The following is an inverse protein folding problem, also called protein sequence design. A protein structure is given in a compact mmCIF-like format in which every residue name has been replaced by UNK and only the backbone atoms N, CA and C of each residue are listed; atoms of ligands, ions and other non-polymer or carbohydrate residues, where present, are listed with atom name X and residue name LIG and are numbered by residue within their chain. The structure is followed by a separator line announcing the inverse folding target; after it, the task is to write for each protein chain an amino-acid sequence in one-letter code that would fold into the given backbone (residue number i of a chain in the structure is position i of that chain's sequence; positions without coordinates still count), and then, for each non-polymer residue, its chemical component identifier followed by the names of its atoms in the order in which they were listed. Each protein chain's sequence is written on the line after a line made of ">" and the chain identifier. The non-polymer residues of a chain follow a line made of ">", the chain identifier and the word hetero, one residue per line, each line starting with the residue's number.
data_IF_323334483779
#
_entry.id   IF_323334483779
#
_cell.length_a   1.000
_cell.length_b   1.000
_cell.length_c   1.000
_cell.angle_alpha   90.00
_cell.angle_beta   90.00
_cell.angle_gamma   90.00
#
_symmetry.space_group_name_H-M   'P 1'
#
loop_
_entity.id
_entity.type
_entity.pdbx_description
1 polymer ?
#
# COMPACT_ATOMS: atom_id res chain seq x y z
N UNK A 1 18.25 -17.66 -11.52
CA UNK A 1 16.92 -18.41 -13.15
C UNK A 1 16.11 -17.06 -13.00
N UNK A 2 15.67 -16.64 -14.60
CA UNK A 2 14.26 -15.38 -14.81
C UNK A 2 13.38 -16.52 -14.18
N UNK A 3 12.58 -15.66 -13.31
CA UNK A 3 10.77 -16.10 -12.94
C UNK A 3 10.44 -15.84 -14.28
N UNK A 4 9.13 -16.53 -14.65
CA UNK A 4 8.00 -16.56 -15.61
C UNK A 4 7.18 -15.42 -15.21
N UNK A 5 6.27 -14.44 -15.61
CA UNK A 5 5.24 -13.54 -15.48
C UNK A 5 4.34 -14.19 -14.37
N UNK A 6 4.14 -15.12 -14.31
CA UNK A 6 3.36 -16.00 -13.43
C UNK A 6 3.35 -16.56 -12.31
N UNK A 7 5.15 -16.12 -12.12
CA UNK A 7 5.75 -16.82 -10.33
C UNK A 7 5.77 -15.68 -10.19
N UNK A 8 5.97 -14.20 -10.03
CA UNK A 8 5.85 -13.32 -9.94
C UNK A 8 4.88 -13.18 -8.16
N UNK A 9 4.88 -12.64 -7.19
CA UNK A 9 4.24 -12.78 -5.75
C UNK A 9 3.30 -14.23 -5.35
N UNK A 10 4.43 -15.73 -5.90
CA UNK A 10 3.86 -16.35 -5.05
C UNK A 10 4.64 -17.23 -4.37
N UNK A 11 5.29 -16.53 -4.21
CA UNK A 11 6.78 -17.31 -2.99
C UNK A 11 7.63 -16.14 -2.23
N UNK A 12 7.21 -16.62 -0.72
CA UNK A 12 8.59 -16.19 0.50
C UNK A 12 9.25 -16.56 0.48
N UNK A 13 10.72 -15.95 -0.39
CA UNK A 13 11.60 -16.93 -0.58
C UNK A 13 12.14 -17.02 1.13
N UNK A 14 13.27 -17.43 1.28
CA UNK A 14 14.62 -17.42 2.31
C UNK A 14 15.08 -15.77 2.15
N UNK A 15 16.25 -15.26 2.92
CA UNK A 15 16.30 -14.30 2.90
C UNK A 15 17.69 -14.40 2.30
N UNK A 16 18.26 -13.81 1.60
CA UNK A 16 19.60 -13.72 0.95
C UNK A 16 19.28 -14.50 -0.77
N UNK A 17 18.14 -14.98 -1.02
CA UNK A 17 17.82 -15.54 -2.29
C UNK A 17 18.22 -14.49 -3.34
N UNK A 18 17.88 -13.32 -3.17
CA UNK A 18 17.98 -12.13 -4.54
C UNK A 18 19.27 -11.45 -3.97
N UNK A 19 19.69 -11.08 -5.03
CA UNK A 19 21.00 -9.92 -4.42
C UNK A 19 19.93 -8.54 -4.57
N UNK A 20 20.66 -7.94 -3.13
CA UNK A 20 19.18 -6.67 -3.02
C UNK A 20 19.82 -5.52 -3.55
N UNK A 21 21.25 -5.38 -3.46
CA UNK A 21 22.05 -4.44 -4.37
C UNK A 21 22.98 -4.71 -5.71
N UNK A 22 22.76 -5.67 -6.65
CA UNK A 22 23.64 -6.11 -7.72
C UNK A 22 24.27 -4.72 -8.49
N UNK A 23 25.49 -5.05 -8.84
CA UNK A 23 26.59 -4.15 -8.99
C UNK A 23 26.24 -4.09 -10.83
N UNK A 24 25.82 -5.06 -11.58
CA UNK A 24 25.02 -4.14 -12.74
C UNK A 24 23.77 -3.46 -12.39
N UNK A 25 23.20 -3.69 -11.59
CA UNK A 25 21.38 -3.44 -11.75
C UNK A 25 20.60 -4.76 -11.54
N UNK A 26 19.65 -4.29 -11.19
CA UNK A 26 18.37 -5.48 -11.78
C UNK A 26 18.00 -5.43 -13.16
N UNK A 27 18.30 -6.35 -13.59
CA UNK A 27 17.58 -7.19 -15.13
C UNK A 27 15.82 -6.93 -15.19
N UNK A 28 14.91 -7.84 -14.43
CA UNK A 28 13.78 -7.82 -14.48
C UNK A 28 13.07 -7.67 -12.81
N UNK A 29 13.24 -8.09 -11.74
CA UNK A 29 13.25 -8.51 -10.71
C UNK A 29 13.78 -7.17 -9.88
N UNK A 30 13.08 -7.16 -8.94
CA UNK A 30 13.47 -6.32 -7.57
C UNK A 30 12.97 -6.99 -6.16
N UNK A 31 13.79 -7.64 -5.70
CA UNK A 31 13.76 -8.54 -4.14
C UNK A 31 13.38 -7.68 -2.94
N UNK A 32 11.73 -7.21 -2.70
CA UNK A 32 11.16 -6.06 -1.61
C UNK A 32 11.68 -7.66 0.01
N UNK A 33 12.64 -6.90 0.83
CA UNK A 33 12.80 -7.28 1.77
C UNK A 33 10.98 -7.34 2.84
N UNK A 34 10.99 -8.39 3.42
CA UNK A 34 10.10 -8.10 4.98
C UNK A 34 10.92 -7.72 6.25
N UNK A 35 10.32 -7.53 7.33
CA UNK A 35 10.87 -7.32 8.31
C UNK A 35 12.18 -8.25 9.07
N UNK A 36 11.54 -9.55 8.68
CA UNK A 36 12.70 -10.74 9.01
C UNK A 36 13.46 -11.03 8.36
N UNK A 37 13.83 -10.35 7.37
CA UNK A 37 14.63 -10.54 5.96
C UNK A 37 14.27 -11.34 4.98
N UNK A 38 12.86 -12.39 5.12
CA UNK A 38 12.75 -12.94 3.85
C UNK A 38 12.40 -12.18 2.42
N UNK A 39 12.40 -12.37 1.74
CA UNK A 39 12.37 -11.33 0.53
C UNK A 39 10.89 -12.50 -0.52
N UNK A 40 10.60 -10.87 -1.11
CA UNK A 40 9.38 -11.28 -2.24
C UNK A 40 9.63 -10.98 -3.72
N UNK A 41 9.95 -11.76 -4.39
CA UNK A 41 10.34 -10.86 -5.97
C UNK A 41 9.39 -10.25 -6.84
N UNK A 42 9.20 -9.01 -6.83
CA UNK A 42 8.35 -8.01 -7.23
C UNK A 42 8.85 -7.36 -9.07
N UNK A 43 8.19 -7.94 -9.95
CA UNK A 43 8.16 -7.55 -11.00
C UNK A 43 8.78 -6.18 -11.48
N UNK A 44 9.87 -5.62 -12.27
CA UNK A 44 10.03 -4.23 -12.56
C UNK A 44 8.51 -4.02 -13.45
N UNK A 45 8.36 -2.67 -13.19
CA UNK A 45 7.43 -1.86 -14.70
C UNK A 45 7.70 -0.89 -14.91
N UNK A 46 7.96 -0.50 -16.49
CA UNK A 46 8.18 1.01 -16.83
C UNK A 46 7.46 1.65 -16.66
N UNK A 47 7.40 2.85 -15.88
CA UNK A 47 6.43 3.56 -15.76
C UNK A 47 6.37 4.64 -17.39
N UNK A 48 4.55 4.52 -17.43
CA UNK A 48 4.34 5.69 -18.23
C UNK A 48 4.67 7.06 -18.76
N UNK A 49 5.36 7.52 -19.82
CA UNK A 49 5.87 8.74 -20.04
C UNK A 49 7.24 8.57 -20.54
N UNK A 50 8.09 7.57 -20.31
CA UNK A 50 9.41 7.28 -20.82
C UNK A 50 9.70 5.83 -20.87
N UNK A 51 11.05 5.55 -20.78
CA UNK A 51 11.40 4.61 -20.73
C UNK A 51 13.01 4.15 -19.89
N UNK A 52 12.74 5.18 -19.20
CA UNK A 52 13.91 5.62 -18.16
C UNK A 52 13.78 5.59 -16.83
N UNK A 53 12.36 5.37 -16.38
CA UNK A 53 12.20 5.22 -15.32
C UNK A 53 10.77 4.17 -14.98
N UNK A 54 11.09 3.35 -13.79
CA UNK A 54 10.19 2.23 -13.29
C UNK A 54 9.94 1.82 -12.12
N UNK A 55 9.41 1.17 -11.50
CA UNK A 55 8.99 0.58 -10.17
C UNK A 55 8.67 -0.86 -10.01
N UNK A 56 9.04 -1.49 -8.88
CA UNK A 56 8.49 -2.51 -8.34
C UNK A 56 6.92 -2.45 -8.39
N UNK A 57 6.26 -3.70 -8.92
CA UNK A 57 4.89 -3.77 -8.62
C UNK A 57 4.67 -4.83 -8.26
N UNK A 58 3.16 -4.84 -7.31
CA UNK A 58 2.82 -5.27 -6.02
C UNK A 58 1.13 -5.93 -6.86
N UNK A 59 0.73 -6.34 -6.55
CA UNK A 59 -0.40 -6.66 -6.68
C UNK A 59 -1.76 -7.82 -5.91
N UNK A 60 -1.48 -7.22 -5.17
CA UNK A 60 -2.13 -8.30 -3.91
C UNK A 60 -3.30 -9.32 -4.08
N UNK A 61 -4.01 -8.58 -5.38
CA UNK A 61 -5.58 -10.01 -5.64
C UNK A 61 -4.30 -11.57 -6.78
N UNK A 62 -3.27 -11.49 -6.94
CA UNK A 62 -2.16 -11.67 -8.12
C UNK A 62 -1.28 -13.14 -7.27
N UNK A 63 -1.16 -12.29 -6.04
CA UNK A 63 -0.08 -12.91 -4.89
C UNK A 63 -0.49 -14.49 -4.44
N UNK A 64 -0.10 -15.12 -3.96
CA UNK A 64 -0.28 -16.22 -3.39
C UNK A 64 -0.64 -15.95 -1.90
N UNK A 65 -1.64 -16.75 -1.30
CA UNK A 65 -2.07 -16.48 0.09
C UNK A 65 -0.50 -16.51 0.87
N UNK A 66 0.48 -17.39 1.08
CA UNK A 66 1.24 -17.66 1.57
C UNK A 66 2.12 -16.14 1.48
N UNK A 67 2.43 -15.45 0.26
CA UNK A 67 3.11 -14.08 0.40
C UNK A 67 1.48 -13.16 0.84
N UNK A 68 0.40 -13.04 0.91
CA UNK A 68 -0.63 -12.00 1.53
C UNK A 68 -0.03 -12.53 3.07
N UNK A 69 -0.33 -13.60 3.65
CA UNK A 69 -0.11 -13.75 5.05
C UNK A 69 0.93 -13.37 5.21
N UNK A 70 2.26 -13.46 5.10
CA UNK A 70 3.53 -12.52 5.45
C UNK A 70 3.04 -11.23 5.83
N UNK A 71 2.76 -10.89 4.28
CA UNK A 71 2.54 -8.74 3.97
C UNK A 71 1.99 -8.76 5.96
N UNK A 72 0.57 -9.35 5.69
CA UNK A 72 -0.70 -9.43 6.61
C UNK A 72 -0.28 -9.40 7.99
N UNK A 73 1.17 -10.44 8.42
CA UNK A 73 1.71 -10.41 9.48
C UNK A 73 1.90 -9.04 10.19
N UNK A 74 3.18 -9.10 8.92
CA UNK A 74 4.19 -7.77 9.17
C UNK A 74 3.73 -6.91 9.65
N UNK A 75 2.41 -6.11 8.72
CA UNK A 75 1.58 -5.19 8.69
C UNK A 75 1.18 -5.27 10.05
N UNK A 76 0.17 -6.39 10.71
CA UNK A 76 -0.47 -6.84 12.21
C UNK A 76 0.68 -6.26 13.12
N UNK A 77 1.94 -6.86 12.97
CA UNK A 77 3.20 -6.05 14.14
C UNK A 77 3.10 -4.86 13.79
N UNK A 78 2.93 -4.17 12.38
CA UNK A 78 3.30 -2.31 12.39
C UNK A 78 1.72 -1.62 13.26
N UNK A 79 0.84 -2.19 13.06
CA UNK A 79 -0.13 -1.58 13.31
C UNK A 79 -0.67 -2.27 15.36
N UNK A 80 -0.12 -2.77 15.33
CA UNK A 80 -0.20 -3.68 17.25
C UNK A 80 0.36 -2.32 17.97
N UNK A 81 1.49 -1.80 17.49
CA UNK A 81 2.41 -0.76 18.18
C UNK A 81 1.22 0.71 18.63
N UNK A 82 0.17 0.59 17.98
CA UNK A 82 -0.73 1.76 17.77
C UNK A 82 -2.22 1.24 18.64
N UNK A 83 -2.30 0.11 18.88
CA UNK A 83 -3.45 -0.64 19.96
C UNK A 83 -4.69 -0.50 19.21
N UNK A 84 -4.56 -0.02 17.97
CA UNK A 84 -6.25 -0.19 16.94
C UNK A 84 -7.40 -1.18 18.05
N UNK A 85 -8.23 -0.11 17.67
CA UNK A 85 -9.72 -0.53 18.29
C UNK A 85 -10.57 -1.09 16.87
N UNK A 86 -10.25 -0.18 15.72
CA UNK A 86 -10.67 -1.08 14.20
C UNK A 86 -9.88 -0.54 13.14
N UNK A 87 -9.91 -1.36 12.45
CA UNK A 87 -9.19 -1.22 11.03
C UNK A 87 -10.11 -0.83 9.72
N UNK A 88 -9.61 0.33 9.14
CA UNK A 88 -10.32 0.38 7.92
C UNK A 88 -9.36 0.12 6.46
N UNK A 89 -10.24 -0.45 5.58
CA UNK A 89 -9.71 -0.96 4.32
C UNK A 89 -9.52 -0.34 3.37
N UNK A 90 -8.80 0.13 2.52
CA UNK A 90 -9.05 0.67 1.31
C UNK A 90 -8.85 0.15 0.43
N UNK A 91 -9.97 0.11 -1.04
CA UNK A 91 -10.06 -0.78 -1.63
C UNK A 91 -8.91 -0.39 -3.23
N UNK A 92 -8.82 -1.44 -4.04
CA UNK A 92 -9.36 -2.71 -3.99
C UNK A 92 -8.82 -3.52 -3.33
N UNK A 93 -6.82 -3.22 -3.69
CA UNK A 93 -6.36 -4.31 -2.91
C UNK A 93 -5.62 -4.08 -1.97
N UNK A 94 -5.93 -3.49 -0.97
CA UNK A 94 -5.97 -3.54 0.28
C UNK A 94 -6.79 -4.12 1.44
N UNK A 95 -8.40 -4.54 0.47
CA UNK A 95 -8.97 -5.08 1.64
C UNK A 95 -8.76 -6.45 1.66
N UNK A 96 -8.01 -7.73 0.99
CA UNK A 96 -7.64 -8.82 1.66
C UNK A 96 -6.57 -8.64 2.67
N UNK A 97 -5.82 -7.53 2.53
CA UNK A 97 -4.44 -7.06 3.84
C UNK A 97 -5.43 -6.53 4.56
N UNK A 98 -6.24 -6.10 4.70
CA UNK A 98 -7.01 -5.53 6.03
C UNK A 98 -7.95 -5.97 6.86
N UNK A 99 -8.19 -7.10 6.11
CA UNK A 99 -8.95 -8.74 6.55
C UNK A 99 -8.26 -9.35 7.57
N UNK A 100 -6.54 -9.59 6.81
CA UNK A 100 -5.88 -10.69 7.65
C UNK A 100 -5.22 -9.49 8.37
N UNK A 101 -5.39 -8.18 8.36
CA UNK A 101 -4.29 -7.50 9.64
C UNK A 101 -5.68 -7.50 10.83
N UNK A 102 -6.76 -7.38 10.50
CA UNK A 102 -7.87 -7.09 11.75
C UNK A 102 -8.43 -8.73 12.46
N UNK A 103 -8.05 -9.71 11.80
CA UNK A 103 -8.09 -11.38 12.11
C UNK A 103 -7.07 -11.17 13.15
N UNK A 104 -5.75 -11.19 12.87
CA UNK A 104 -4.32 -11.24 14.01
C UNK A 104 -4.48 -10.30 14.79
N UNK A 105 -4.72 -9.12 14.93
CA UNK A 105 -5.49 -8.05 15.69
C UNK A 105 -6.21 -8.49 17.06
N UNK A 106 -6.60 -9.39 16.49
CA UNK A 106 -8.12 -10.21 17.00
C UNK A 106 -9.45 -9.49 17.12
N UNK A 107 -9.66 -9.02 16.15
CA UNK A 107 -10.99 -7.88 15.62
C UNK A 107 -11.64 -8.65 14.84
N UNK A 108 -13.39 -8.98 15.35
CA UNK A 108 -14.31 -9.68 14.50
C UNK A 108 -14.41 -9.20 12.93
N UNK A 109 -14.11 -7.84 12.85
CA UNK A 109 -14.73 -7.33 10.97
C UNK A 109 -13.71 -6.06 11.06
N UNK A 110 -13.15 -5.36 9.91
CA UNK A 110 -12.74 -4.57 9.29
C UNK A 110 -14.05 -3.49 8.78
N UNK A 111 -13.50 -2.69 9.02
CA UNK A 111 -14.53 -1.91 7.80
C UNK A 111 -14.13 -1.07 6.39
N UNK A 112 -14.69 -1.78 5.12
CA UNK A 112 -14.25 -1.44 4.48
C UNK A 112 -14.72 -0.10 3.82
N UNK A 113 -13.85 1.05 3.26
CA UNK A 113 -14.10 1.86 2.10
C UNK A 113 -14.52 1.55 1.03
N UNK A 114 -15.20 2.17 0.23
CA UNK A 114 -16.11 1.92 -1.15
C UNK A 114 -15.58 2.58 -2.07
N UNK A 115 -15.63 2.63 -3.55
CA UNK A 115 -15.16 3.00 -4.56
C UNK A 115 -16.85 3.41 -5.58
N UNK A 116 -17.41 2.42 -5.33
CA UNK A 116 -18.70 2.47 -5.97
C UNK A 116 -19.93 3.09 -5.07
N UNK A 117 -20.41 4.27 -5.92
CA UNK A 117 -21.75 5.44 -5.07
C UNK A 117 -22.74 3.82 -5.22
N UNK A 118 -23.12 3.62 -3.24
CA UNK A 118 -24.67 3.26 -3.51
C UNK A 118 -25.53 4.16 -3.14
N UNK A 119 -27.00 3.80 -3.10
CA UNK A 119 -27.92 5.01 -3.47
C UNK A 119 -28.07 5.61 -1.74
N UNK A 120 -27.42 4.77 -0.68
CA UNK A 120 -27.59 5.02 0.53
C UNK A 120 -25.88 5.89 0.86
N UNK A 121 -25.23 6.32 -0.01
CA UNK A 121 -24.09 6.95 0.61
C UNK A 121 -24.12 8.59 0.17
N UNK A 122 -23.62 9.48 1.15
CA UNK A 122 -23.77 10.33 1.14
C UNK A 122 -22.49 10.77 0.76
N UNK A 123 -22.49 11.78 -0.53
CA UNK A 123 -21.92 12.74 -1.10
C UNK A 123 -21.06 13.65 -0.14
N UNK A 124 -21.26 14.05 1.21
CA UNK A 124 -20.49 14.50 2.34
C UNK A 124 -19.36 13.54 2.71
N UNK A 125 -19.72 12.21 2.48
CA UNK A 125 -18.92 11.11 3.28
C UNK A 125 -18.43 10.93 2.08
N UNK A 126 -17.69 11.71 1.07
CA UNK A 126 -16.84 11.15 -0.37
C UNK A 126 -15.46 12.07 -0.36
N UNK A 127 -14.68 11.68 -0.99
CA UNK A 127 -13.76 12.09 -1.77
C UNK A 127 -13.26 11.41 -2.77
N UNK A 128 -13.26 12.50 -4.23
CA UNK A 128 -12.54 12.68 -5.22
C UNK A 128 -11.26 11.70 -4.94
N UNK A 129 -11.04 10.22 -5.62
CA UNK A 129 -9.34 9.92 -6.22
C UNK A 129 -9.19 10.19 -7.50
N UNK A 130 -7.87 10.55 -7.24
CA UNK A 130 -6.90 10.45 -8.73
C UNK A 130 -6.39 9.56 -9.04
N UNK A 131 -6.60 8.49 -10.00
CA UNK A 131 -6.11 7.21 -10.28
C UNK A 131 -5.15 7.44 -11.80
N UNK A 132 -3.73 7.73 -11.67
CA UNK A 132 -2.83 8.30 -13.42
C UNK A 132 -3.41 7.51 -14.07
N UNK A 133 -3.86 6.09 -14.00
CA UNK A 133 -4.53 5.29 -15.14
C UNK A 133 -5.97 5.34 -16.18
N UNK A 134 -6.76 6.28 -14.92
CA UNK A 134 -8.16 6.90 -15.88
C UNK A 134 -8.63 8.25 -15.56
N UNK A 135 -8.13 8.85 -16.31
CA UNK A 135 -8.22 10.27 -16.74
C UNK A 135 -10.32 10.41 -16.79
N UNK A 136 -10.89 9.84 -17.67
CA UNK A 136 -12.17 9.91 -17.38
C UNK A 136 -13.33 9.53 -17.46
N UNK A 137 -12.60 9.07 -15.85
CA UNK A 137 -13.88 8.29 -14.64
C UNK A 137 -12.88 8.90 -13.32
N UNK A 138 -13.25 9.87 -12.63
CA UNK A 138 -13.74 10.71 -11.24
C UNK A 138 -13.91 9.51 -10.28
N UNK A 139 -13.18 8.56 -10.14
CA UNK A 139 -13.19 7.51 -9.45
C UNK A 139 -13.26 8.52 -7.92
N UNK A 140 -14.58 7.95 -6.98
CA UNK A 140 -14.44 8.74 -5.65
C UNK A 140 -14.21 7.48 -4.38
N UNK A 141 -13.63 7.79 -3.46
CA UNK A 141 -13.69 6.82 -2.29
C UNK A 141 -14.62 7.47 -0.80
N UNK A 142 -15.48 6.46 -0.57
CA UNK A 142 -16.88 6.43 0.37
C UNK A 142 -16.84 5.84 1.46
N UNK A 143 -17.01 5.90 2.73
CA UNK A 143 -17.28 5.58 3.52
C UNK A 143 -18.68 5.24 4.26
N UNK A 144 -19.51 3.95 4.48
CA UNK A 144 -20.82 3.72 4.16
C UNK A 144 -21.21 4.47 6.04
N UNK A 145 -22.36 5.42 5.99
CA UNK A 145 -22.64 5.97 7.20
C UNK A 145 -23.03 5.08 8.39
N UNK A 146 -23.25 3.75 7.90
CA UNK A 146 -23.69 2.46 8.34
C UNK A 146 -22.58 2.22 10.22
N UNK A 147 -21.45 2.31 9.26
CA UNK A 147 -19.83 1.98 9.86
C UNK A 147 -19.61 2.71 10.91
N UNK A 148 -19.93 4.00 10.71
CA UNK A 148 -19.56 5.60 11.23
C UNK A 148 -19.34 4.67 13.25
N UNK A 149 -20.68 4.37 13.57
CA UNK A 149 -20.65 3.87 14.81
C UNK A 149 -19.43 2.60 15.60
N UNK A 150 -18.78 2.37 14.29
CA UNK A 150 -17.98 1.34 14.84
C UNK A 150 -16.67 2.46 14.64
N UNK A 151 -16.10 3.54 14.27
CA UNK A 151 -14.92 4.69 14.25
C UNK A 151 -14.79 5.19 14.88
N UNK A 152 -15.78 6.21 14.99
CA UNK A 152 -16.15 7.33 16.05
C UNK A 152 -15.57 7.08 17.38
N UNK A 153 -14.46 7.91 17.42
CA UNK A 153 -13.93 8.29 19.17
C UNK A 153 -12.78 6.74 19.11
N UNK A 154 -12.44 5.93 18.33
CA UNK A 154 -11.74 4.89 18.29
C UNK A 154 -10.41 4.77 17.67
N UNK A 155 -9.26 4.48 18.29
CA UNK A 155 -7.93 4.29 17.60
C UNK A 155 -8.58 3.25 16.49
N UNK A 156 -8.15 4.07 14.63
CA UNK A 156 -8.31 3.68 14.30
C UNK A 156 -7.13 3.52 12.56
N UNK A 157 -6.71 2.24 12.57
CA UNK A 157 -5.79 1.74 11.58
C UNK A 157 -6.31 2.15 10.21
N UNK A 158 -5.64 2.91 8.98
CA UNK A 158 -5.85 2.55 8.38
C UNK A 158 -4.99 1.37 7.08
N UNK A 159 -5.42 0.66 6.59
CA UNK A 159 -4.52 -0.32 5.73
C UNK A 159 -4.93 -0.12 4.38
N UNK A 160 -3.58 -0.52 3.68
CA UNK A 160 -3.96 -0.38 2.00
C UNK A 160 -2.78 -1.64 1.28
N UNK A 161 -2.48 -1.00 0.31
CA UNK A 161 -1.92 -2.10 -0.89
C UNK A 161 -0.35 -1.32 -0.63
N UNK A 162 -0.66 0.15 -1.68
CA UNK A 162 0.67 0.51 -1.84
C UNK A 162 0.86 2.06 -2.01
N UNK A 163 1.66 2.59 -1.22
CA UNK A 163 1.62 4.08 -0.93
C UNK A 163 2.70 4.73 -1.98
N UNK A 164 2.41 5.44 -2.70
CA UNK A 164 3.67 5.79 -3.73
C UNK A 164 3.91 7.37 -4.04
N UNK A 165 2.79 8.19 -4.52
CA UNK A 165 2.77 9.33 -4.54
C UNK A 165 2.37 9.63 -3.41
N UNK A 166 0.93 9.07 -2.63
CA UNK A 166 0.69 9.64 -1.61
C UNK A 166 -0.48 10.00 -1.53
N UNK A 167 -0.72 10.59 -2.99
CA UNK A 167 -2.43 10.81 -4.08
C UNK A 167 -3.67 10.16 -2.83
N UNK A 168 -3.18 8.87 -3.51
CA UNK A 168 -5.04 8.02 -2.61
C UNK A 168 -4.85 8.09 -0.97
N UNK A 169 -3.83 7.96 -0.55
CA UNK A 169 -3.96 8.11 0.57
C UNK A 169 -4.16 9.44 1.44
N UNK A 170 -3.72 10.48 0.42
CA UNK A 170 -4.39 12.00 1.06
C UNK A 170 -5.99 11.90 0.89
N UNK A 171 -6.76 10.93 0.15
CA UNK A 171 -7.97 11.55 -0.31
C UNK A 171 -9.07 10.37 0.35
N UNK A 172 -8.45 9.51 1.53
CA UNK A 172 -8.87 8.98 2.31
C UNK A 172 -8.61 9.08 3.47
N UNK A 173 -7.58 9.83 4.14
CA UNK A 173 -7.34 11.02 5.25
C UNK A 173 -8.16 12.07 5.33
N UNK A 174 -8.36 12.86 4.17
CA UNK A 174 -9.44 13.94 4.09
C UNK A 174 -10.78 13.14 4.16
N UNK A 175 -10.99 12.03 3.61
CA UNK A 175 -12.50 11.50 3.66
C UNK A 175 -13.09 11.13 5.23
N UNK A 176 -12.11 10.81 5.95
CA UNK A 176 -11.61 10.40 7.11
C UNK A 176 -11.80 11.54 8.17
N UNK A 177 -11.48 12.62 7.41
CA UNK A 177 -11.62 13.73 8.57
C UNK A 177 -12.80 14.58 8.08
N UNK A 178 -13.43 14.87 7.14
CA UNK A 178 -15.24 14.64 6.77
C UNK A 178 -15.91 14.17 7.93
N UNK A 179 -15.37 12.59 7.91
CA UNK A 179 -16.20 11.79 9.18
C UNK A 179 -15.62 12.05 10.27
N UNK A 180 -15.17 13.11 10.91
CA UNK A 180 -14.36 13.20 12.10
C UNK A 180 -14.02 12.11 12.59
N UNK A 181 -13.08 11.54 12.02
CA UNK A 181 -12.30 10.63 12.16
C UNK A 181 -10.46 10.55 11.98
N UNK A 182 -9.55 10.50 12.70
CA UNK A 182 -8.25 10.79 13.04
C UNK A 182 -7.85 9.25 13.43
N UNK A 183 -7.00 8.69 12.07
CA UNK A 183 -6.54 7.65 12.03
C UNK A 183 -5.00 7.56 12.67
N UNK A 184 -5.07 6.78 13.76
CA UNK A 184 -3.75 6.76 14.90
C UNK A 184 -2.12 6.00 14.01
N UNK A 185 -2.29 5.49 12.78
CA UNK A 185 -0.90 5.37 11.73
C UNK A 185 -2.22 4.54 10.24
N UNK A 186 -1.42 4.70 9.76
CA UNK A 186 -1.89 3.69 7.90
C UNK A 186 -0.82 3.18 7.92
N UNK A 187 -1.25 1.82 7.77
CA UNK A 187 -0.28 0.64 7.11
C UNK A 187 -0.32 -0.07 5.84
N UNK A 188 0.69 -0.02 5.52
CA UNK A 188 0.45 -0.73 3.84
C UNK A 188 1.38 -1.80 3.31
N UNK A 189 1.07 -2.84 3.01
CA UNK A 189 2.00 -3.88 1.74
C UNK A 189 3.37 -3.05 1.54
N UNK A 190 3.61 -1.91 0.77
CA UNK A 190 4.44 -1.85 0.29
C UNK A 190 4.22 -0.01 0.39
N UNK A 191 5.99 0.54 0.82
CA UNK A 191 6.18 1.92 0.71
C UNK A 191 7.22 1.40 -0.76
N UNK A 192 6.82 2.49 -2.06
CA UNK A 192 7.33 3.03 -3.32
C UNK A 192 7.76 4.68 -3.41
N UNK A 193 8.91 4.19 -3.27
CA UNK A 193 10.05 5.46 -3.26
C UNK A 193 9.70 6.71 -1.58
N UNK A 194 9.75 7.70 -2.16
CA UNK A 194 9.47 8.64 -0.96
C UNK A 194 9.09 9.90 -1.15
N UNK A 195 8.20 9.72 -2.23
CA UNK A 195 7.48 11.05 -2.85
C UNK A 195 6.35 11.35 -2.38
N UNK A 196 5.71 10.12 -1.72
CA UNK A 196 4.24 10.58 -0.74
C UNK A 196 4.67 10.88 0.58
N UNK A 197 6.14 10.81 0.68
CA UNK A 197 6.01 11.80 2.12
C UNK A 197 6.22 13.80 2.14
N UNK A 198 7.07 14.04 1.15
CA UNK A 198 6.13 15.48 0.71
C UNK A 198 5.04 15.51 0.11
N UNK A 199 4.13 14.95 -0.66
CA UNK A 199 2.82 15.06 -0.59
C UNK A 199 1.89 15.10 0.84
N UNK A 200 2.14 14.47 1.53
CA UNK A 200 1.56 14.01 2.83
C UNK A 200 1.94 14.88 3.48
N UNK A 201 3.15 15.33 3.67
CA UNK A 201 3.57 16.21 5.01
C UNK A 201 3.41 17.57 4.43
N UNK A 202 2.60 18.10 3.61
CA UNK A 202 2.26 18.73 2.83
C UNK A 202 1.03 19.74 3.47
N UNK A 203 0.12 18.27 4.23
CA UNK A 203 -1.11 18.32 4.51
C UNK A 203 -1.12 18.15 6.60
N UNK A 204 -0.08 17.01 6.55
CA UNK A 204 0.16 16.54 8.17
C UNK A 204 1.36 16.12 8.05
N UNK A 205 2.32 17.16 8.20
CA UNK A 205 3.65 16.29 8.47
C UNK A 205 3.99 15.54 9.85
N UNK A 206 2.63 15.69 10.50
CA UNK A 206 2.41 15.41 12.27
C UNK A 206 2.46 13.67 11.83
N UNK A 207 1.58 13.29 10.97
CA UNK A 207 0.92 11.77 10.75
C UNK A 207 2.04 10.83 9.78
N UNK A 208 2.83 11.40 8.87
CA UNK A 208 3.83 10.85 8.14
C UNK A 208 5.04 9.84 9.26
N UNK A 209 5.28 10.51 10.18
CA UNK A 209 5.85 9.09 10.98
C UNK A 209 5.20 7.72 11.22
N UNK A 210 3.63 8.10 11.35
CA UNK A 210 3.00 6.93 11.61
C UNK A 210 2.33 6.20 10.49
N UNK A 211 3.27 6.17 9.35
CA UNK A 211 2.70 5.52 7.90
C UNK A 211 3.60 4.71 7.69
N UNK A 212 3.50 3.01 7.68
CA UNK A 212 4.45 2.18 7.96
C UNK A 212 4.11 1.04 6.14
N UNK A 213 5.35 0.82 6.30
CA UNK A 213 5.51 -0.45 4.48
C UNK A 213 5.81 -1.74 5.49
N UNK A 214 5.15 -2.94 5.21
CA UNK A 214 6.04 -4.14 5.66
C UNK A 214 7.33 -4.32 5.00
N UNK A 215 6.79 -4.16 3.16
CA UNK A 215 8.21 -4.02 2.38
C UNK A 215 8.15 -2.44 1.79
N UNK A 216 9.70 -2.34 1.10
CA UNK A 216 9.81 -1.36 0.63
C UNK A 216 10.44 -1.40 -0.83
N UNK A 217 10.16 -0.11 -1.81
CA UNK A 217 11.20 -0.46 -2.96
C UNK A 217 11.30 1.08 -3.45
N UNK A 218 12.25 1.23 -4.09
CA UNK A 218 12.77 2.99 -4.67
C UNK A 218 12.14 2.61 -5.84
N UNK A 219 11.68 3.91 -6.27
CA UNK A 219 11.79 4.40 -7.92
C UNK A 219 13.07 3.59 -8.34
N UNK A 220 12.89 3.11 -9.66
CA UNK A 220 14.41 2.63 -10.48
C UNK A 220 14.24 3.45 -11.61
N UNK A 221 15.77 3.51 -12.20
CA UNK A 221 16.26 4.38 -13.12
C UNK A 221 16.99 2.89 -14.15
N UNK A 222 17.05 3.62 -15.41
CA UNK A 222 17.51 3.00 -16.33
C UNK A 222 18.77 2.98 -16.33
N UNK A 223 19.51 2.09 -16.60
CA UNK A 223 20.96 1.84 -16.47
C UNK A 223 21.27 2.03 -18.05
N UNK A 224 22.69 3.05 -18.70
CA UNK A 224 23.59 2.35 -20.07
C UNK A 224 23.12 1.09 -20.29
N UNK A 225 23.46 -0.01 -19.64
CA UNK A 225 23.31 -0.99 -20.17
C UNK A 225 22.35 -1.69 -20.11
N UNK A 226 21.01 -1.14 -19.69
CA UNK A 226 19.60 -1.56 -19.58
C UNK A 226 18.99 -2.03 -18.33
N UNK A 227 19.86 -2.28 -17.84
CA UNK A 227 19.07 -2.63 -16.43
C UNK A 227 18.42 -1.48 -15.46
N UNK A 228 18.42 -1.66 -14.01
CA UNK A 228 17.78 -0.81 -13.38
C UNK A 228 18.31 -0.46 -11.84
N UNK A 229 18.32 0.51 -11.34
CA UNK A 229 19.03 0.89 -10.27
C UNK A 229 17.93 1.69 -9.66
N UNK A 230 18.36 1.79 -8.15
CA UNK A 230 17.19 2.64 -7.40
C UNK A 230 17.80 3.99 -7.64
N UNK A 231 16.90 4.94 -8.04
CA UNK A 231 16.75 6.80 -8.23
C UNK A 231 17.44 6.98 -6.88
N UNK A 232 18.77 7.99 -6.82
CA UNK A 232 18.88 8.37 -5.52
C UNK A 232 17.57 9.40 -4.92
N UNK A 233 17.42 10.00 -3.79
CA UNK A 233 16.45 10.18 -3.11
C UNK A 233 16.45 12.48 -3.28
#
# INVERSE_FOLDING_TARGET
>A
MPLAPHEFWQTVYPAGTFETNPQDGFADLYPATLPDGRQIALPIRVLPGGEDKAVASLIVNQASFGVEDALAEAMAALASAYRPEAVIGVPTLGLPLANGVARRLGHARMVALGTSRKFWYDDALSEPMSSITSPAHAKRIYVDPRMLPLLQGRRVVVVDDVVSSGTSMLAVLRLLRKAGIEPVAAVVAMLQGDNWRAALGQHDASFVPHIHGAIASPRLKRTAQGTWRAEEA
#
